data_IF_123506534377
#
_entry.id   IF_123506534377
#
_cell.length_a   1.000
_cell.length_b   1.000
_cell.length_c   1.000
_cell.angle_alpha   90.00
_cell.angle_beta   90.00
_cell.angle_gamma   90.00
#
_symmetry.space_group_name_H-M   'P 1'
#
loop_
_entity.id
_entity.type
_entity.pdbx_description
1 polymer ?
#
# COMPACT_ATOMS: atom_id res chain seq x y z
N UNK A 1 3.58 11.56 -11.38
CA UNK A 1 3.58 11.16 -9.77
C UNK A 1 2.46 10.51 -9.11
N UNK A 2 2.25 9.43 -8.82
CA UNK A 2 1.02 9.31 -7.76
C UNK A 2 1.46 10.10 -6.70
N UNK A 3 0.40 10.76 -6.12
CA UNK A 3 0.32 11.32 -4.54
C UNK A 3 -0.62 9.96 -3.83
N UNK A 4 0.41 9.82 -3.31
CA UNK A 4 -0.10 8.82 -1.87
C UNK A 4 -0.19 9.44 -0.39
N UNK A 5 -1.59 8.97 -0.23
CA UNK A 5 -1.92 9.52 1.52
C UNK A 5 -2.11 8.54 2.70
N UNK A 6 -1.38 8.21 3.51
CA UNK A 6 -1.98 7.63 4.50
C UNK A 6 -3.30 7.75 5.80
N UNK A 7 -3.74 7.54 4.87
CA UNK A 7 -5.65 7.55 5.83
C UNK A 7 -5.73 6.61 6.69
N UNK A 8 -5.00 7.22 8.21
CA UNK A 8 -4.72 6.03 9.80
C UNK A 8 -6.08 5.76 9.72
N UNK A 9 -7.22 7.30 9.63
CA UNK A 9 -8.52 7.04 10.36
C UNK A 9 -9.15 5.80 9.47
N UNK A 10 -9.04 5.02 8.36
CA UNK A 10 -9.34 4.24 7.72
C UNK A 10 -8.56 3.04 7.63
N UNK A 11 -7.96 3.05 8.09
CA UNK A 11 -6.25 1.92 7.73
C UNK A 11 -5.92 1.49 6.60
N UNK A 12 -5.32 2.60 5.58
CA UNK A 12 -4.94 2.18 4.75
C UNK A 12 -4.77 3.15 3.97
N UNK A 13 -3.22 3.11 2.82
CA UNK A 13 -2.90 4.15 1.94
C UNK A 13 -4.06 4.28 0.65
N UNK A 14 -3.91 5.82 0.23
CA UNK A 14 -4.68 5.77 -0.91
C UNK A 14 -4.51 6.66 -1.87
N UNK A 15 -4.43 6.45 -2.99
CA UNK A 15 -3.85 7.62 -4.32
C UNK A 15 -5.39 7.26 -4.84
N UNK A 16 -5.44 8.95 -5.22
CA UNK A 16 -6.59 9.45 -6.36
C UNK A 16 -6.28 9.69 -8.02
N UNK A 17 -6.25 8.91 -8.73
CA UNK A 17 -5.75 9.02 -10.20
C UNK A 17 -7.13 9.64 -11.35
N UNK A 18 -7.12 10.68 -11.87
CA UNK A 18 -8.21 11.26 -12.89
C UNK A 18 -9.77 10.77 -12.10
N UNK A 19 -9.89 11.17 -10.53
CA UNK A 19 -10.96 10.92 -9.69
C UNK A 19 -11.22 9.60 -9.28
N UNK A 20 -10.32 8.56 -9.64
CA UNK A 20 -10.54 7.39 -8.91
C UNK A 20 -9.80 6.92 -8.07
N UNK A 21 -10.34 6.27 -6.94
CA UNK A 21 -9.81 6.43 -5.28
C UNK A 21 -9.05 4.72 -6.12
N UNK A 22 -7.80 4.44 -5.72
CA UNK A 22 -6.81 3.01 -5.05
C UNK A 22 -6.41 3.22 -3.86
N UNK A 23 -6.39 2.22 -3.28
CA UNK A 23 -6.18 2.04 -1.79
C UNK A 23 -4.89 0.47 -1.60
N UNK A 24 -4.29 0.64 -0.28
CA UNK A 24 -4.02 -0.58 0.01
C UNK A 24 -4.08 -0.81 1.82
N UNK A 25 -4.96 -1.74 1.67
CA UNK A 25 -5.74 -1.52 3.68
C UNK A 25 -4.39 -2.24 4.39
N UNK A 26 -4.26 -2.02 5.31
CA UNK A 26 -3.57 -1.74 6.37
C UNK A 26 -3.86 -2.23 7.85
N UNK A 27 -3.51 -2.88 8.87
CA UNK A 27 -3.57 -3.21 10.13
C UNK A 27 -2.57 -2.87 11.07
N UNK A 28 -2.63 -2.23 12.13
CA UNK A 28 -1.03 -2.00 12.77
C UNK A 28 -1.84 -3.04 14.22
N UNK A 29 -0.82 -3.93 14.26
CA UNK A 29 -0.77 -4.90 15.63
C UNK A 29 0.31 -5.49 15.61
N UNK A 30 0.55 -5.20 17.18
CA UNK A 30 1.70 -5.31 17.80
C UNK A 30 2.94 -5.04 17.45
N UNK A 31 3.74 -3.72 16.53
CA UNK A 31 4.50 -3.81 16.48
C UNK A 31 4.81 -4.23 14.43
N UNK A 32 3.31 -4.72 13.96
CA UNK A 32 3.66 -5.28 12.92
C UNK A 32 2.81 -4.43 11.81
N UNK A 33 2.75 -4.37 10.61
CA UNK A 33 1.79 -3.76 10.37
C UNK A 33 1.24 -4.80 8.50
N UNK A 34 0.34 -5.27 8.91
CA UNK A 34 -0.63 -5.91 7.97
C UNK A 34 -1.03 -5.71 6.87
N UNK A 35 -0.64 -5.77 5.72
CA UNK A 35 -1.14 -5.35 4.77
C UNK A 35 -1.82 -6.48 3.78
N UNK A 36 -3.01 -6.17 3.65
CA UNK A 36 -4.31 -7.56 3.52
C UNK A 36 -4.88 -7.13 2.23
N UNK A 37 -4.99 -5.80 1.39
CA UNK A 37 -5.74 -5.61 -0.28
C UNK A 37 -5.01 -4.54 -0.13
N UNK A 38 -4.66 -4.60 -1.79
CA UNK A 38 -4.23 -3.90 -3.01
C UNK A 38 -5.41 -3.50 -3.79
N UNK A 39 -6.31 -2.38 -3.74
CA UNK A 39 -7.31 -2.71 -4.63
C UNK A 39 -7.34 -1.36 -5.79
N UNK A 40 -7.01 -1.73 -7.23
CA UNK A 40 -6.54 -0.66 -7.80
C UNK A 40 -7.98 -0.79 -8.80
N UNK A 41 -8.87 0.30 -9.25
CA UNK A 41 -9.91 0.00 -10.04
C UNK A 41 -9.71 -0.02 -11.60
N UNK A 42 -10.04 -0.85 -12.53
CA UNK A 42 -10.15 -0.92 -14.17
C UNK A 42 -9.94 0.36 -14.34
N UNK A 43 -9.72 1.66 -14.71
CA UNK A 43 -9.73 2.35 -15.43
C UNK A 43 -8.38 3.24 -14.89
N UNK A 44 -7.95 3.18 -14.08
CA UNK A 44 -6.61 3.53 -13.81
C UNK A 44 -5.37 2.56 -13.51
N UNK A 45 -5.86 1.09 -13.88
CA UNK A 45 -5.02 -0.10 -14.14
C UNK A 45 -3.92 0.38 -15.11
N UNK A 46 -2.91 -0.50 -14.73
CA UNK A 46 -1.75 0.15 -15.80
C UNK A 46 -0.87 0.95 -15.68
N UNK A 47 -1.28 1.92 -14.35
CA UNK A 47 -0.56 2.53 -14.03
C UNK A 47 0.82 2.80 -13.05
N UNK A 48 1.09 1.99 -12.68
CA UNK A 48 1.71 1.70 -11.39
C UNK A 48 1.49 1.90 -10.35
N UNK A 49 -0.01 2.18 -10.04
CA UNK A 49 -0.68 2.64 -8.68
C UNK A 49 -0.33 1.81 -7.80
N UNK A 50 -0.42 0.65 -7.95
CA UNK A 50 -0.43 -0.65 -6.97
C UNK A 50 1.06 -0.66 -6.56
N UNK A 51 2.13 -0.42 -7.45
CA UNK A 51 3.50 -0.27 -6.86
C UNK A 51 3.73 0.84 -5.82
N UNK A 52 2.93 2.27 -6.24
CA UNK A 52 3.54 3.70 -5.87
C UNK A 52 2.71 3.38 -4.30
N UNK A 53 1.59 2.76 -4.25
CA UNK A 53 0.80 2.40 -2.97
C UNK A 53 1.87 1.22 -1.80
N UNK A 54 2.50 0.59 -2.54
CA UNK A 54 2.96 -0.53 -1.60
C UNK A 54 4.50 -0.05 -1.51
N UNK A 55 4.84 1.03 -2.15
CA UNK A 55 6.47 1.68 -1.69
C UNK A 55 6.54 2.38 -0.87
N UNK A 56 5.39 3.25 -0.71
CA UNK A 56 5.16 4.22 0.34
C UNK A 56 4.61 3.57 1.46
N UNK A 57 3.71 2.76 1.34
CA UNK A 57 3.45 1.54 2.49
C UNK A 57 4.86 1.25 3.41
N UNK A 58 5.21 0.09 2.66
CA UNK A 58 6.70 -0.35 3.36
C UNK A 58 7.41 0.50 3.89
N UNK A 59 7.61 1.95 2.74
CA UNK A 59 8.52 2.79 3.47
C UNK A 59 8.00 3.52 4.78
N UNK A 60 6.76 3.88 4.83
CA UNK A 60 6.15 4.24 5.62
C UNK A 60 6.77 3.23 7.52
N UNK A 61 6.10 1.77 7.25
CA UNK A 61 6.30 1.25 7.61
C UNK A 61 7.95 0.93 8.46
N UNK A 62 8.99 1.28 7.74
CA UNK A 62 10.34 0.92 7.79
C UNK A 62 10.84 2.25 8.74
N UNK A 63 10.33 3.39 8.37
CA UNK A 63 10.96 4.46 9.38
C UNK A 63 10.12 4.35 10.30
N UNK A 64 8.92 4.17 10.77
CA UNK A 64 8.32 3.40 12.26
C UNK A 64 8.90 2.43 12.81
N UNK A 65 9.53 1.72 12.37
CA UNK A 65 10.24 0.13 12.97
C UNK A 65 9.43 -0.49 12.77
N UNK A 66 8.83 -0.36 11.72
CA UNK A 66 7.25 -1.50 11.98
C UNK A 66 7.52 -2.91 11.42
N UNK A 67 7.21 -4.14 11.42
CA UNK A 67 7.65 -4.95 11.13
C UNK A 67 6.36 -4.90 9.77
N UNK A 68 6.70 -5.88 8.59
CA UNK A 68 5.32 -5.71 7.09
C UNK A 68 4.94 -7.24 7.49
N UNK A 69 3.81 -7.50 7.75
CA UNK A 69 3.10 -9.11 7.27
C UNK A 69 2.27 -8.91 6.14
N UNK A 70 2.90 -9.21 4.84
CA UNK A 70 2.67 -9.57 3.57
C UNK A 70 1.32 -10.00 3.48
N UNK A 71 0.09 -9.79 3.62
CA UNK A 71 -0.99 -10.87 3.31
C UNK A 71 -1.37 -10.36 1.90
N UNK A 72 -1.56 -9.76 1.53
CA UNK A 72 -1.86 -9.71 0.03
C UNK A 72 -0.62 -10.13 -0.86
N UNK A 73 -1.31 -11.06 -2.01
CA UNK A 73 -0.28 -11.30 -2.53
C UNK A 73 0.80 -10.36 -3.99
N UNK A 74 0.17 -9.11 -4.18
CA UNK A 74 0.78 -7.94 -4.77
C UNK A 74 2.38 -7.91 -3.61
N UNK A 75 1.74 -7.58 -2.30
CA UNK A 75 2.78 -7.05 -1.29
C UNK A 75 3.79 -7.94 -1.06
N UNK A 76 3.45 -9.23 -1.26
CA UNK A 76 4.41 -10.37 -1.30
C UNK A 76 5.29 -10.55 -2.45
N UNK A 77 4.94 -10.21 -3.50
CA UNK A 77 5.44 -10.27 -4.81
C UNK A 77 6.52 -8.59 -4.98
N UNK A 78 5.88 -7.89 -4.73
CA UNK A 78 6.67 -6.38 -4.86
C UNK A 78 7.74 -6.46 -3.81
N UNK A 79 7.58 -6.80 -2.52
CA UNK A 79 8.68 -6.98 -1.44
C UNK A 79 9.90 -8.01 -1.97
N UNK A 80 9.59 -9.46 -2.46
CA UNK A 80 10.73 -10.03 -3.52
C UNK A 80 11.36 -9.99 -4.23
N UNK A 81 10.41 -8.65 -5.34
CA UNK A 81 11.48 -7.89 -6.15
C UNK A 81 12.08 -6.15 -5.74
N UNK A 82 12.20 -6.11 -4.53
CA UNK A 82 12.44 -4.69 -3.74
C UNK A 82 12.98 -5.37 -2.34
N UNK A 83 14.04 -6.31 -1.47
CA UNK A 83 14.32 -6.61 -0.66
C UNK A 83 14.70 -5.09 0.10
#
# INVERSE_FOLDING_TARGET
MTDVRHEADRSRFEAVVDGTTAYLSSELSSGTVVMTHTVVPPPIGGRGVAGELTRTAVAWAREQGLAVDPQCSYVRSWLARHP
#
